data_IF_117878542502
#
_entry.id   IF_117878542502
#
_cell.length_a   1.000
_cell.length_b   1.000
_cell.length_c   1.000
_cell.angle_alpha   90.00
_cell.angle_beta   90.00
_cell.angle_gamma   90.00
#
_symmetry.space_group_name_H-M   'P 1'
#
loop_
_entity.id
_entity.type
_entity.pdbx_description
1 polymer ?
#
# COMPACT_ATOMS: atom_id res chain seq x y z
N UNK A 1 -4.26 23.94 -3.98
CA UNK A 1 -3.48 23.48 -4.67
C UNK A 1 -3.02 21.88 -4.68
N UNK A 2 -3.66 20.86 -4.96
CA UNK A 2 -3.42 19.55 -4.50
C UNK A 2 -2.20 18.70 -5.26
N UNK A 3 -1.21 18.85 -5.00
CA UNK A 3 -0.06 18.14 -5.44
C UNK A 3 -0.49 16.41 -5.84
N UNK A 4 0.18 15.73 -6.50
CA UNK A 4 -0.42 14.94 -7.37
C UNK A 4 0.05 13.03 -6.81
N UNK A 5 -1.04 12.51 -6.89
CA UNK A 5 -0.86 11.40 -6.69
C UNK A 5 0.44 10.19 -7.01
N UNK A 6 1.01 11.02 -8.13
CA UNK A 6 2.72 10.56 -8.62
C UNK A 6 3.36 10.88 -7.77
N UNK A 7 3.67 11.98 -7.33
CA UNK A 7 4.43 13.12 -6.75
C UNK A 7 5.25 12.32 -5.81
N UNK A 8 4.69 11.20 -5.40
CA UNK A 8 5.43 10.29 -4.24
C UNK A 8 6.08 9.31 -4.71
N UNK A 9 5.93 8.63 -5.88
CA UNK A 9 6.93 7.84 -6.88
C UNK A 9 8.17 8.67 -7.36
N UNK A 10 9.19 8.19 -7.38
CA UNK A 10 10.73 8.38 -7.38
C UNK A 10 10.91 7.11 -8.62
N UNK A 11 10.17 6.99 -9.58
CA UNK A 11 11.21 6.82 -10.57
C UNK A 11 12.43 6.38 -10.72
N UNK A 12 12.86 5.02 -10.80
CA UNK A 12 14.64 4.50 -11.32
C UNK A 12 15.41 5.71 -12.24
N UNK A 13 14.69 6.24 -13.25
CA UNK A 13 15.56 7.39 -13.69
C UNK A 13 15.54 8.32 -13.05
N UNK A 14 15.06 8.46 -11.93
CA UNK A 14 15.45 10.37 -11.56
C UNK A 14 14.67 11.61 -12.17
N UNK A 15 13.60 10.92 -13.57
CA UNK A 15 12.64 11.88 -13.62
C UNK A 15 11.07 11.84 -13.08
N UNK A 16 10.37 12.68 -13.14
CA UNK A 16 8.66 13.08 -12.94
C UNK A 16 8.20 11.68 -14.10
N UNK A 17 7.77 10.66 -13.62
CA UNK A 17 7.19 9.74 -14.27
C UNK A 17 5.94 10.66 -15.26
N UNK A 18 6.62 10.27 -16.62
CA UNK A 18 5.45 10.85 -17.44
C UNK A 18 3.89 10.09 -17.26
N UNK A 19 2.98 10.74 -17.12
CA UNK A 19 1.88 10.09 -17.14
C UNK A 19 1.51 10.76 -18.35
N UNK A 20 0.93 9.43 -19.26
CA UNK A 20 0.33 9.32 -20.94
C UNK A 20 -0.91 8.77 -20.55
N UNK A 21 -2.16 9.67 -20.83
CA UNK A 21 -3.60 9.37 -21.52
C UNK A 21 -4.51 8.47 -20.20
N UNK A 22 -4.53 9.15 -19.06
CA UNK A 22 -5.09 9.37 -17.91
C UNK A 22 -6.38 9.72 -18.02
N UNK A 23 -7.13 8.64 -17.21
CA UNK A 23 -8.65 9.10 -16.75
C UNK A 23 -9.06 9.28 -15.36
N UNK A 24 -9.51 10.60 -15.16
CA UNK A 24 -9.12 11.30 -13.84
C UNK A 24 -10.58 11.51 -13.28
N UNK A 25 -10.95 11.64 -11.64
CA UNK A 25 -12.20 11.83 -10.91
C UNK A 25 -12.57 12.92 -10.53
N UNK A 26 -11.48 13.57 -10.26
CA UNK A 26 -11.34 14.98 -9.60
C UNK A 26 -9.75 15.35 -10.05
N UNK A 27 -9.58 16.69 -10.04
CA UNK A 27 -8.84 17.41 -10.02
C UNK A 27 -7.30 17.06 -9.47
N UNK A 28 -6.39 16.02 -10.21
CA UNK A 28 -5.39 15.37 -9.76
C UNK A 28 -5.14 14.19 -9.55
N UNK A 29 -6.42 13.11 -9.51
CA UNK A 29 -6.36 12.02 -9.07
C UNK A 29 -6.74 11.13 -10.23
N UNK A 30 -5.48 10.39 -10.55
CA UNK A 30 -5.74 9.43 -11.61
C UNK A 30 -6.20 8.16 -10.91
N UNK A 31 -7.63 7.78 -12.13
CA UNK A 31 -8.13 6.52 -12.17
C UNK A 31 -7.59 5.42 -12.84
N UNK A 32 -7.25 5.56 -13.73
CA UNK A 32 -6.84 4.67 -14.87
C UNK A 32 -5.96 5.01 -16.01
N UNK A 33 -5.19 4.70 -16.28
CA UNK A 33 -4.00 5.07 -17.50
C UNK A 33 -2.78 4.24 -17.45
N UNK A 34 -1.63 5.22 -17.86
CA UNK A 34 -0.72 4.51 -18.57
C UNK A 34 0.92 5.36 -17.65
N UNK A 35 1.67 4.97 -16.89
CA UNK A 35 2.77 5.21 -16.51
C UNK A 35 3.53 4.95 -17.49
N UNK A 36 4.66 6.08 -17.70
CA UNK A 36 5.90 6.04 -18.69
C UNK A 36 7.16 6.53 -17.60
N UNK A 37 7.94 5.18 -17.48
CA UNK A 37 9.67 5.93 -17.68
C UNK A 37 10.31 6.32 -18.81
N UNK A 38 10.36 8.16 -18.75
CA UNK A 38 11.15 8.21 -20.02
C UNK A 38 12.30 7.91 -20.34
N UNK A 39 13.32 7.24 -19.13
CA UNK A 39 14.80 6.65 -19.24
C UNK A 39 14.37 5.76 -19.42
N UNK A 40 13.78 4.74 -18.89
CA UNK A 40 13.72 3.21 -18.80
C UNK A 40 12.83 2.33 -20.10
N UNK A 41 12.01 3.68 -20.39
CA UNK A 41 10.91 2.90 -21.41
C UNK A 41 10.24 1.77 -21.15
N UNK A 42 9.77 1.77 -19.67
CA UNK A 42 9.05 0.99 -18.82
C UNK A 42 7.64 2.07 -18.50
N UNK A 43 6.38 0.38 -19.11
CA UNK A 43 5.08 1.08 -18.89
C UNK A 43 4.40 0.62 -17.55
N UNK A 44 4.13 1.26 -16.63
CA UNK A 44 2.84 0.83 -16.08
C UNK A 44 2.28 1.01 -16.14
N UNK A 45 0.70 0.43 -15.75
CA UNK A 45 -0.80 0.48 -15.56
C UNK A 45 -1.21 1.47 -14.24
N UNK A 46 -2.38 2.26 -14.25
CA UNK A 46 -3.10 2.68 -13.27
C UNK A 46 -4.62 2.23 -13.19
N UNK A 47 -4.50 1.21 -12.31
CA UNK A 47 -6.01 0.68 -12.60
C UNK A 47 -6.95 0.80 -11.26
N UNK A 48 -8.27 1.42 -11.32
CA UNK A 48 -8.76 2.08 -9.75
C UNK A 48 -8.11 2.52 -8.99
N UNK A 49 -6.98 3.52 -9.44
CA UNK A 49 -6.13 4.69 -8.68
C UNK A 49 -5.24 3.81 -7.97
N UNK A 50 -4.58 2.54 -8.29
CA UNK A 50 -3.49 1.67 -8.32
C UNK A 50 -2.14 1.49 -8.83
N UNK A 51 -1.17 2.32 -8.87
CA UNK A 51 -0.41 2.05 -9.62
C UNK A 51 0.11 0.69 -9.31
N UNK A 52 0.31 -0.14 -10.65
CA UNK A 52 1.03 -1.39 -10.98
C UNK A 52 2.05 -1.93 -11.88
N UNK A 53 2.84 -1.85 -10.87
CA UNK A 53 4.70 -1.66 -11.36
C UNK A 53 5.75 -3.14 -11.02
N UNK A 54 4.56 -4.20 -10.84
CA UNK A 54 5.64 -5.69 -11.26
C UNK A 54 6.98 -5.58 -12.30
N UNK A 55 7.69 -6.21 -12.00
CA UNK A 55 8.40 -6.03 -13.10
C UNK A 55 8.14 -7.30 -14.27
N UNK A 56 7.24 -8.09 -14.02
CA UNK A 56 6.51 -8.13 -15.45
C UNK A 56 4.96 -8.93 -15.13
N UNK A 57 4.91 -7.74 -15.70
CA UNK A 57 3.19 -7.37 -15.16
C UNK A 57 2.48 -8.18 -16.03
N UNK A 58 2.51 -9.02 -16.57
CA UNK A 58 1.88 -9.80 -17.47
C UNK A 58 1.63 -11.24 -16.58
N UNK A 59 2.79 -11.81 -16.21
CA UNK A 59 2.18 -12.54 -15.00
C UNK A 59 2.01 -12.34 -13.50
N UNK A 60 2.33 -10.74 -13.24
CA UNK A 60 1.25 -10.64 -12.33
C UNK A 60 0.25 -10.12 -12.35
N UNK A 61 -0.44 -10.00 -13.74
CA UNK A 61 -2.02 -10.32 -14.20
C UNK A 61 -2.66 -11.26 -14.30
N UNK A 62 -1.82 -12.27 -14.48
CA UNK A 62 -2.52 -13.36 -14.37
C UNK A 62 -2.66 -14.17 -13.08
N UNK A 63 -1.66 -13.79 -12.01
CA UNK A 63 -1.88 -14.26 -10.51
C UNK A 63 -2.55 -13.82 -9.73
N UNK A 64 -2.85 -12.29 -10.78
CA UNK A 64 -4.35 -11.21 -9.76
C UNK A 64 -5.53 -11.19 -10.59
N UNK A 65 -6.27 -12.17 -11.68
CA UNK A 65 -6.61 -11.86 -12.46
C UNK A 65 -8.05 -12.01 -11.75
N UNK A 66 -8.46 -12.64 -10.85
CA UNK A 66 -9.76 -12.80 -10.11
C UNK A 66 -9.84 -11.66 -9.70
N UNK A 67 -9.13 -10.57 -8.96
CA UNK A 67 -9.26 -8.82 -8.52
C UNK A 67 -9.38 -7.56 -9.78
N UNK A 68 -8.89 -8.08 -11.07
CA UNK A 68 -9.08 -7.54 -12.13
C UNK A 68 -9.96 -7.59 -12.47
N UNK A 69 -11.11 -9.01 -12.55
CA UNK A 69 -12.19 -9.18 -13.30
C UNK A 69 -12.83 -8.12 -12.84
N UNK A 70 -13.38 -8.17 -11.24
CA UNK A 70 -14.04 -7.50 -10.41
C UNK A 70 -14.37 -6.36 -10.61
N UNK A 71 -12.38 -5.25 -10.60
CA UNK A 71 -12.04 -4.26 -10.39
C UNK A 71 -13.14 -3.32 -11.92
N UNK A 72 -14.28 -2.43 -11.42
CA UNK A 72 -14.61 -1.46 -12.40
C UNK A 72 -13.18 -0.54 -13.30
N UNK A 73 -13.69 -0.77 -14.30
CA UNK A 73 -12.18 -0.32 -15.10
C UNK A 73 -13.42 0.63 -16.29
N UNK A 74 -12.90 1.71 -16.65
CA UNK A 74 -14.25 2.23 -17.72
C UNK A 74 -12.97 2.67 -18.63
N UNK A 75 -11.70 2.94 -18.80
CA UNK A 75 -10.96 2.89 -20.10
C UNK A 75 -10.74 2.15 -20.95
N UNK A 76 -10.96 1.69 -22.40
CA UNK A 76 -11.36 0.84 -23.02
C UNK A 76 -9.59 0.74 -23.08
N UNK A 77 -8.84 0.98 -23.45
CA UNK A 77 -7.40 0.57 -23.32
C UNK A 77 -6.79 -0.25 -22.18
N UNK A 78 -7.10 0.63 -20.97
CA UNK A 78 -6.86 -0.37 -19.65
C UNK A 78 -7.23 -1.50 -19.43
N UNK A 79 -8.77 -1.62 -19.75
CA UNK A 79 -9.72 -2.71 -19.68
C UNK A 79 -9.20 -3.67 -20.68
N UNK A 80 -8.82 -3.40 -22.06
CA UNK A 80 -7.98 -4.38 -22.77
C UNK A 80 -6.72 -4.64 -22.29
N UNK A 81 -5.86 -4.26 -21.81
CA UNK A 81 -4.42 -4.33 -21.54
C UNK A 81 -4.37 -5.19 -20.13
N UNK A 82 -5.59 -5.18 -19.41
CA UNK A 82 -5.24 -5.90 -18.35
C UNK A 82 -6.07 -7.27 -18.65
N UNK A 83 -7.49 -7.65 -19.27
CA UNK A 83 -8.46 -8.46 -19.55
C UNK A 83 -7.74 -9.21 -20.31
N UNK A 84 -6.63 -8.46 -21.51
CA UNK A 84 -6.61 -9.84 -22.46
C UNK A 84 -5.22 -11.08 -21.74
N UNK A 85 -5.16 -10.59 -20.48
CA UNK A 85 -3.81 -11.32 -19.78
C UNK A 85 -4.27 -11.85 -18.50
N UNK A 86 -5.66 -11.18 -18.13
CA UNK A 86 -6.22 -12.02 -16.79
C UNK A 86 -6.06 -13.43 -17.06
N UNK A 87 -5.63 -13.93 -15.84
CA UNK A 87 -6.14 -15.60 -15.26
C UNK A 87 -7.15 -15.47 -14.41
N UNK A 88 -7.55 -16.41 -14.15
CA UNK A 88 -8.02 -17.12 -12.87
C UNK A 88 -7.87 -16.11 -11.64
N UNK A 89 -6.43 -16.75 -11.02
CA UNK A 89 -6.27 -15.73 -9.71
C UNK A 89 -6.76 -16.34 -8.54
N UNK A 90 -6.12 -15.97 -7.80
CA UNK A 90 -6.20 -16.06 -6.09
C UNK A 90 -5.75 -15.47 -4.90
N UNK A 91 -6.20 -14.48 -5.67
CA UNK A 91 -5.65 -13.08 -4.87
C UNK A 91 -6.85 -12.28 -4.00
N UNK A 92 -6.65 -12.66 -2.53
CA UNK A 92 -7.57 -11.96 -1.64
C UNK A 92 -7.58 -11.60 -0.44
N UNK A 93 -8.22 -10.64 -0.23
CA UNK A 93 -8.04 -10.25 1.78
C UNK A 93 -9.01 -11.04 2.17
N UNK A 94 -8.11 -11.70 3.38
CA UNK A 94 -9.04 -12.29 4.46
C UNK A 94 -9.65 -10.78 5.12
N UNK A 95 -10.87 -10.68 5.21
CA UNK A 95 -11.54 -9.51 6.34
C UNK A 95 -11.16 -9.65 7.55
N UNK A 96 -11.15 -11.05 8.45
CA UNK A 96 -10.17 -10.96 9.42
C UNK A 96 -8.98 -10.16 9.62
N UNK A 97 -7.74 -10.13 8.89
CA UNK A 97 -6.70 -9.14 8.23
C UNK A 97 -7.18 -7.92 8.37
N UNK A 98 -8.77 -7.61 7.37
CA UNK A 98 -8.68 -5.89 7.76
C UNK A 98 -8.91 -5.45 9.01
N UNK A 99 -10.07 -6.75 9.76
CA UNK A 99 -10.94 -6.11 11.01
C UNK A 99 -9.22 -6.06 11.85
N UNK A 100 -8.53 -7.21 12.23
CA UNK A 100 -7.01 -6.93 12.96
C UNK A 100 -6.40 -5.97 13.04
N UNK A 101 -5.93 -5.16 11.88
CA UNK A 101 -5.75 -3.97 11.95
C UNK A 101 -5.96 -2.63 11.94
N UNK A 102 -7.64 -2.48 12.06
CA UNK A 102 -8.51 -1.84 11.89
C UNK A 102 -9.55 -1.98 13.23
N UNK A 103 -9.43 -2.64 14.42
CA UNK A 103 -10.39 -2.96 15.25
C UNK A 103 -10.27 -1.31 16.11
N UNK A 104 -8.76 -1.20 16.53
CA UNK A 104 -8.90 0.10 17.34
C UNK A 104 -10.00 1.13 16.90
N UNK A 105 -10.46 1.27 15.77
CA UNK A 105 -11.24 2.70 14.93
C UNK A 105 -12.22 2.42 14.63
N UNK A 106 -12.92 1.74 14.97
CA UNK A 106 -14.50 1.16 14.74
C UNK A 106 -15.48 1.58 16.10
N UNK A 107 -15.68 2.23 15.67
CA UNK A 107 -17.03 3.26 16.61
C UNK A 107 -17.83 2.43 16.82
N UNK A 108 -18.64 2.63 18.02
CA UNK A 108 -19.94 1.93 18.31
C UNK A 108 -19.69 0.59 18.59
N UNK A 109 -18.87 0.15 19.11
CA UNK A 109 -18.07 -1.23 18.79
C UNK A 109 -18.94 -2.16 19.70
N UNK A 110 -19.45 -3.15 19.12
CA UNK A 110 -20.50 -4.21 20.02
C UNK A 110 -19.87 -4.58 21.25
N UNK A 111 -20.76 -5.53 22.32
CA UNK A 111 -20.29 -5.53 23.25
C UNK A 111 -19.17 -6.99 23.59
N UNK A 112 -18.37 -6.66 24.08
CA UNK A 112 -17.07 -7.81 23.91
C UNK A 112 -16.42 -7.57 22.53
N UNK A 113 -16.71 -6.91 21.68
CA UNK A 113 -15.84 -6.70 20.84
C UNK A 113 -13.95 -6.16 21.17
N UNK A 114 -13.23 -6.23 20.42
CA UNK A 114 -11.86 -5.69 20.94
C UNK A 114 -11.56 -4.99 20.14
N UNK A 115 -11.26 -3.87 20.55
CA UNK A 115 -10.73 -2.73 19.97
C UNK A 115 -9.54 -2.38 20.52
N UNK A 116 -8.58 -3.32 20.88
CA UNK A 116 -7.35 -2.60 20.96
C UNK A 116 -6.45 -2.77 19.63
N UNK A 117 -5.64 -1.97 19.55
CA UNK A 117 -4.75 -2.18 18.27
C UNK A 117 -3.87 -3.10 18.01
N UNK A 118 -3.26 -3.26 16.48
CA UNK A 118 -3.23 -4.40 16.58
C UNK A 118 -1.15 -4.18 17.22
N UNK A 119 -1.08 -5.71 17.93
CA UNK A 119 0.37 -5.11 19.03
C UNK A 119 1.63 -4.97 17.66
N UNK A 120 1.59 -5.70 16.65
CA UNK A 120 2.56 -5.71 15.51
C UNK A 120 2.89 -4.02 15.35
N UNK A 121 1.58 -3.28 14.92
CA UNK A 121 1.56 -2.09 14.32
C UNK A 121 1.86 -1.43 15.91
N UNK A 122 1.76 -1.26 16.89
CA UNK A 122 2.04 -0.76 17.99
C UNK A 122 3.18 -0.40 18.33
N UNK A 123 4.12 -1.99 18.34
CA UNK A 123 5.72 -2.22 18.49
C UNK A 123 6.60 -1.62 17.38
N UNK A 124 5.80 -1.54 16.20
CA UNK A 124 6.62 -1.08 15.14
C UNK A 124 6.95 0.75 15.15
N UNK A 125 5.58 1.08 15.70
CA UNK A 125 5.65 2.33 15.48
C UNK A 125 6.34 3.19 16.66
N UNK A 126 6.03 2.09 17.79
CA UNK A 126 7.06 2.59 19.08
C UNK A 126 8.41 2.94 18.72
N UNK A 127 8.91 1.76 17.75
CA UNK A 127 10.28 1.28 17.70
C UNK A 127 10.90 2.50 16.62
N UNK A 128 9.78 2.94 15.68
CA UNK A 128 10.24 4.28 14.91
C UNK A 128 10.40 5.52 15.32
N UNK A 129 9.25 5.75 16.65
CA UNK A 129 9.37 6.80 17.45
C UNK A 129 10.34 7.55 18.54
N UNK A 130 11.29 6.24 18.56
CA UNK A 130 12.56 5.84 19.48
C UNK A 130 13.83 5.97 18.33
N UNK A 131 13.51 5.74 16.76
CA UNK A 131 14.35 6.21 16.17
C UNK A 131 14.53 7.61 15.28
N UNK A 132 13.45 8.15 15.11
CA UNK A 132 13.00 9.33 14.14
C UNK A 132 13.58 10.43 14.66
N UNK A 133 13.67 10.35 16.27
CA UNK A 133 13.72 11.70 17.28
C UNK A 133 14.72 12.96 16.87
N UNK A 134 13.81 14.29 16.16
CA UNK A 134 14.29 15.25 15.90
C UNK A 134 15.28 15.30 14.40
N UNK A 135 14.86 14.20 13.63
CA UNK A 135 15.23 13.88 12.20
C UNK A 135 13.59 14.52 11.12
N UNK A 136 14.02 15.44 10.39
CA UNK A 136 12.52 15.19 9.33
C UNK A 136 12.95 14.54 8.61
N UNK A 137 11.90 13.73 7.72
CA UNK A 137 11.79 12.51 6.96
C UNK A 137 11.06 13.16 5.94
N UNK A 138 11.71 13.13 4.52
CA UNK A 138 10.22 13.31 3.83
C UNK A 138 9.83 12.46 3.41
N UNK A 139 10.41 11.15 2.77
CA UNK A 139 10.12 10.35 1.82
C UNK A 139 10.02 8.75 3.15
N UNK A 140 8.48 8.25 3.23
CA UNK A 140 8.60 7.00 3.86
C UNK A 140 8.13 5.94 2.46
N UNK A 141 8.70 4.42 3.40
CA UNK A 141 8.14 3.52 2.54
C UNK A 141 7.77 2.04 3.38
N UNK A 142 6.47 1.79 2.91
CA UNK A 142 6.23 0.24 3.69
C UNK A 142 6.04 -0.65 2.93
N UNK A 143 7.17 -1.87 2.90
CA UNK A 143 6.93 -2.47 1.72
C UNK A 143 6.88 -3.78 2.62
N UNK A 144 5.61 -4.71 2.03
CA UNK A 144 4.52 -5.22 2.43
C UNK A 144 3.43 -4.43 3.31
N UNK A 145 3.00 -3.62 2.54
CA UNK A 145 2.15 -2.33 3.39
C UNK A 145 0.90 -3.16 3.70
N UNK A 146 0.42 -4.32 3.06
CA UNK A 146 -0.93 -4.82 3.22
C UNK A 146 -1.96 -4.38 2.89
N UNK A 147 -2.83 -3.83 3.94
CA UNK A 147 -4.14 -3.31 4.37
C UNK A 147 -3.80 -1.90 4.00
N UNK A 148 -2.51 -1.72 4.62
CA UNK A 148 -2.25 -0.19 4.50
C UNK A 148 -2.08 0.71 5.68
N UNK A 149 -2.65 0.22 6.96
CA UNK A 149 -2.87 0.77 8.48
C UNK A 149 -1.27 1.21 8.72
N UNK A 150 0.01 0.46 8.87
CA UNK A 150 1.03 1.23 8.86
C UNK A 150 1.38 2.29 7.91
N UNK A 151 0.96 2.15 6.84
CA UNK A 151 1.49 3.04 6.18
C UNK A 151 0.93 4.79 6.37
N UNK A 152 -0.41 4.81 7.00
CA UNK A 152 -0.96 5.91 7.47
C UNK A 152 -0.62 6.27 9.07
N UNK A 153 -0.06 5.38 9.86
CA UNK A 153 0.90 5.72 11.04
C UNK A 153 1.89 6.56 11.01
N UNK A 154 2.86 5.58 9.98
CA UNK A 154 4.04 6.75 9.07
C UNK A 154 3.80 8.09 8.80
N UNK A 155 2.92 8.15 8.66
CA UNK A 155 2.58 10.03 8.02
C UNK A 155 2.76 10.94 9.46
N UNK A 156 2.92 10.21 10.58
CA UNK A 156 2.87 11.14 11.85
C UNK A 156 4.40 11.30 11.78
N UNK A 157 5.64 10.54 10.85
CA UNK A 157 6.63 10.69 10.96
C UNK A 157 7.39 11.12 9.29
N UNK A 158 6.78 11.11 8.38
CA UNK A 158 7.26 11.67 7.21
C UNK A 158 6.01 12.41 6.23
N UNK A 159 6.79 13.36 5.81
CA UNK A 159 5.94 14.34 4.72
C UNK A 159 4.97 13.57 3.44
N UNK A 160 5.54 12.12 3.36
CA UNK A 160 4.82 11.43 2.06
C UNK A 160 5.32 10.10 2.50
N UNK A 161 4.26 9.09 2.74
CA UNK A 161 4.71 7.46 3.01
C UNK A 161 3.70 6.92 1.60
N UNK A 162 4.61 6.01 0.99
CA UNK A 162 4.10 4.50 0.02
C UNK A 162 4.14 3.38 0.48
N UNK A 163 2.65 3.28 0.62
CA UNK A 163 2.54 1.67 1.00
C UNK A 163 2.87 0.46 -0.31
N UNK A 164 3.51 -0.49 -0.49
CA UNK A 164 3.76 -1.37 -1.89
C UNK A 164 3.96 -2.54 -1.31
N UNK A 165 2.68 -3.82 -1.77
CA UNK A 165 2.34 -4.24 -1.37
C UNK A 165 2.52 -5.55 -3.20
N UNK A 166 2.19 -6.70 -2.96
CA UNK A 166 2.24 -7.54 -4.05
C UNK A 166 1.13 -7.98 -4.28
N UNK A 167 0.11 -8.20 -3.03
CA UNK A 167 -1.23 -8.50 -3.59
C UNK A 167 -2.18 -6.85 -3.92
N UNK A 168 -2.68 -6.81 -5.22
CA UNK A 168 -3.58 -6.02 -5.38
C UNK A 168 -4.65 -6.33 -5.12
N UNK A 169 -5.41 -6.81 -4.11
CA UNK A 169 -6.78 -7.06 -3.25
C UNK A 169 -5.79 -6.22 -2.14
N UNK A 170 -4.81 -6.27 -1.57
CA UNK A 170 -4.84 -5.47 -0.46
C UNK A 170 -4.60 -4.15 -0.85
N UNK A 171 -3.59 -3.84 -1.52
CA UNK A 171 -3.30 -2.55 -2.42
C UNK A 171 -4.51 -1.59 -2.29
N UNK A 172 -6.15 -2.57 -2.94
CA UNK A 172 -6.54 -1.53 -3.65
C UNK A 172 -7.51 -1.04 -2.24
N UNK A 173 -7.11 -2.51 -1.06
CA UNK A 173 -8.58 -2.25 0.44
C UNK A 173 -7.18 -0.48 1.14
N UNK A 174 -6.48 -0.76 0.66
CA UNK A 174 -5.25 0.39 1.74
C UNK A 174 -5.86 1.60 0.92
N UNK A 175 -6.37 1.84 -0.61
CA UNK A 175 -6.49 2.57 -1.22
C UNK A 175 -7.64 3.38 -1.29
N UNK A 176 -8.75 2.43 -0.95
CA UNK A 176 -9.97 2.31 -0.96
C UNK A 176 -10.36 3.72 0.59
N UNK A 177 -9.37 2.97 1.50
CA UNK A 177 -9.51 3.50 3.13
C UNK A 177 -8.92 4.98 3.09
N UNK A 178 -7.81 5.34 2.25
CA UNK A 178 -6.99 6.13 1.66
C UNK A 178 -8.03 7.67 1.54
N UNK A 179 -8.68 6.82 0.51
CA UNK A 179 -9.28 7.88 -0.70
C UNK A 179 -11.25 8.18 -0.53
N UNK A 180 -11.96 7.29 0.42
CA UNK A 180 -13.33 6.82 0.59
C UNK A 180 -13.43 8.35 1.82
N UNK A 181 -14.82 8.90 1.56
CA UNK A 181 -15.33 9.92 1.31
C UNK A 181 -16.06 9.84 2.79
N UNK A 182 -16.34 8.59 2.64
CA UNK A 182 -18.24 8.22 3.21
C UNK A 182 -17.48 7.34 4.01
N UNK A 183 -18.57 6.21 4.71
CA UNK A 183 -18.33 5.70 6.25
C UNK A 183 -17.35 4.48 5.22
N UNK A 184 -16.35 4.18 5.30
CA UNK A 184 -15.58 2.49 5.63
C UNK A 184 -16.17 1.80 6.89
N UNK A 185 -16.69 0.88 6.46
CA UNK A 185 -17.53 -0.33 7.01
C UNK A 185 -16.75 -1.52 7.34
N UNK A 186 -16.23 -2.09 8.61
CA UNK A 186 -15.16 -3.45 8.85
C UNK A 186 -16.84 -4.38 9.14
N UNK A 187 -16.34 -5.54 8.80
CA UNK A 187 -17.29 -6.41 9.15
C UNK A 187 -17.28 -7.14 10.78
N UNK A 188 -17.54 -6.96 11.64
CA UNK A 188 -17.75 -7.18 12.98
C UNK A 188 -18.45 -8.57 13.34
N UNK A 189 -17.77 -9.84 13.86
CA UNK A 189 -18.63 -10.80 14.38
C UNK A 189 -18.80 -10.25 15.51
N UNK A 190 -20.71 -10.82 15.60
CA UNK A 190 -21.68 -11.05 16.67
C UNK A 190 -21.61 -11.79 17.41
N UNK A 191 -21.80 -11.82 18.90
CA UNK A 191 -21.79 -13.04 19.60
C UNK A 191 -23.27 -13.48 19.39
N UNK A 192 -24.10 -12.60 19.51
CA UNK A 192 -26.00 -12.57 18.78
C UNK A 192 -26.18 -13.27 17.85
N UNK A 193 -25.46 -13.49 16.66
CA UNK A 193 -25.90 -14.36 15.73
C UNK A 193 -24.62 -15.07 14.87
N UNK A 194 -23.83 -15.74 15.33
CA UNK A 194 -22.53 -16.09 14.98
C UNK A 194 -22.83 -16.61 12.79
N UNK A 195 -22.06 -16.41 12.38
CA UNK A 195 -21.77 -16.17 10.91
C UNK A 195 -22.66 -15.19 10.04
N UNK A 196 -22.85 -14.32 11.21
CA UNK A 196 -23.82 -12.93 9.76
C UNK A 196 -23.15 -11.86 10.79
N UNK A 197 -22.00 -11.27 10.10
CA UNK A 197 -21.05 -10.33 10.65
C UNK A 197 -21.77 -9.30 10.50
N UNK A 198 -21.69 -7.77 11.62
CA UNK A 198 -22.52 -6.87 11.27
C UNK A 198 -21.29 -5.52 10.77
N UNK A 199 -21.62 -4.85 9.65
CA UNK A 199 -20.86 -3.75 9.58
C UNK A 199 -20.80 -3.15 10.43
N UNK A 200 -19.68 -2.50 10.85
CA UNK A 200 -19.81 -1.03 11.73
C UNK A 200 -18.69 -0.43 10.96
N UNK A 201 -19.18 1.10 11.03
CA UNK A 201 -18.10 2.02 10.29
C UNK A 201 -16.56 2.44 11.30
N UNK A 202 -15.50 2.33 10.87
CA UNK A 202 -14.47 3.28 11.12
C UNK A 202 -14.00 4.60 11.55
N UNK A 203 -13.21 4.73 12.19
CA UNK A 203 -12.76 6.48 12.09
C UNK A 203 -11.83 6.63 11.16
N UNK A 204 -12.36 7.07 10.15
CA UNK A 204 -11.37 7.76 9.35
C UNK A 204 -10.80 9.19 9.27
N UNK A 205 -11.20 9.36 10.33
CA UNK A 205 -10.88 10.63 10.88
C UNK A 205 -9.45 10.89 12.01
N UNK A 206 -9.50 9.63 12.35
CA UNK A 206 -7.97 9.51 13.16
C UNK A 206 -7.01 8.90 12.55
N UNK A 207 -7.06 8.82 11.21
CA UNK A 207 -6.09 8.57 9.81
C UNK A 207 -5.26 9.50 9.45
N UNK A 208 -4.26 9.96 9.55
CA UNK A 208 -3.63 10.79 8.39
C UNK A 208 -3.44 10.34 7.06
N UNK A 209 -4.35 10.81 6.25
CA UNK A 209 -4.64 10.09 5.14
C UNK A 209 -4.07 11.25 3.94
N UNK A 210 -3.93 12.82 3.96
CA UNK A 210 -3.00 13.34 3.14
C UNK A 210 -1.50 12.81 2.96
N UNK A 211 -1.25 12.70 1.81
CA UNK A 211 0.25 12.26 1.78
C UNK A 211 0.55 10.75 1.92
N UNK A 212 -0.58 9.97 1.71
CA UNK A 212 -0.62 8.39 1.34
C UNK A 212 -0.53 8.12 -0.03
N UNK A 213 0.43 7.15 -0.47
CA UNK A 213 -0.28 6.47 -1.42
C UNK A 213 -0.21 5.26 -1.68
N UNK A 214 -0.33 4.39 -2.25
CA UNK A 214 -0.07 2.57 -2.87
C UNK A 214 -0.22 2.11 -4.20
N UNK A 215 0.80 1.32 -4.10
CA UNK A 215 1.47 0.80 -5.62
C UNK A 215 1.46 -0.87 -5.12
N UNK A 216 1.05 -1.86 -5.96
CA UNK A 216 1.14 -2.67 -6.17
C UNK A 216 2.41 -3.44 -7.10
N UNK A 217 3.37 -3.68 -6.36
CA UNK A 217 4.48 -4.38 -6.77
C UNK A 217 5.08 -5.22 -6.62
N UNK A 218 6.48 -5.95 -6.74
CA UNK A 218 7.33 -6.65 -6.12
C UNK A 218 8.70 -5.94 -5.38
N UNK A 219 8.27 -6.59 -4.21
CA UNK A 219 9.66 -6.49 -2.78
C UNK A 219 10.94 -6.26 -3.63
N UNK A 220 10.88 -7.58 -4.21
CA UNK A 220 12.35 -8.21 -4.62
C UNK A 220 12.92 -7.30 -6.03
N UNK A 221 12.28 -6.47 -6.24
CA UNK A 221 12.62 -5.25 -7.46
C UNK A 221 11.79 -3.86 -7.69
N UNK A 222 12.20 -3.34 -6.45
CA UNK A 222 11.07 -2.06 -6.52
C UNK A 222 11.27 -1.01 -7.47
N UNK A 223 9.79 -0.76 -7.82
CA UNK A 223 10.25 0.24 -8.89
C UNK A 223 10.28 1.91 -8.39
N UNK A 224 11.15 1.90 -7.50
CA UNK A 224 12.24 3.28 -6.78
C UNK A 224 13.53 3.34 -7.23
N UNK A 225 13.66 4.72 -7.30
CA UNK A 225 15.07 5.20 -7.57
C UNK A 225 16.17 4.80 -6.42
N UNK A 226 16.91 4.97 -6.34
CA UNK A 226 18.25 4.91 -5.66
C UNK A 226 18.50 5.52 -4.39
N UNK A 227 18.55 5.81 -3.22
CA UNK A 227 17.96 6.76 -2.43
C UNK A 227 17.36 7.90 -1.95
N UNK A 228 16.45 7.22 -2.91
CA UNK A 228 14.97 8.37 -2.98
C UNK A 228 13.84 8.20 -1.30
N UNK A 229 14.00 7.32 -0.70
CA UNK A 229 13.78 7.22 0.58
C UNK A 229 14.56 7.36 1.53
N UNK A 230 14.21 8.50 2.93
CA UNK A 230 14.35 8.74 4.12
C UNK A 230 14.27 7.59 5.09
N UNK A 231 13.40 6.98 5.08
CA UNK A 231 12.47 5.88 5.98
C UNK A 231 11.83 4.73 4.97
N UNK A 232 12.40 3.65 5.97
CA UNK A 232 11.68 2.06 4.76
C UNK A 232 11.39 1.98 6.22
N UNK A 233 10.61 0.79 6.02
CA UNK A 233 9.88 -0.21 6.71
C UNK A 233 9.29 -1.28 6.32
N UNK A 234 9.93 -2.74 6.20
CA UNK A 234 10.05 -3.98 5.92
C UNK A 234 8.55 -4.52 6.89
N UNK A 235 7.68 -4.76 6.57
CA UNK A 235 6.44 -5.73 6.77
C UNK A 235 7.40 -6.88 7.65
N UNK A 236 7.08 -7.90 8.06
CA UNK A 236 7.25 -9.38 8.16
C UNK A 236 6.85 -10.51 7.04
N UNK A 237 6.08 -9.70 5.63
CA UNK A 237 5.97 -10.37 4.32
C UNK A 237 5.33 -9.58 3.52
N UNK A 238 4.40 -10.48 2.80
CA UNK A 238 3.89 -10.00 1.58
C UNK A 238 1.77 -10.30 2.24
N UNK A 239 1.86 -10.98 3.08
CA UNK A 239 0.92 -11.83 4.04
C UNK A 239 0.18 -12.51 3.24
N UNK A 240 0.83 -13.36 2.45
CA UNK A 240 0.89 -14.76 2.10
C UNK A 240 1.84 -15.62 3.19
N UNK A 241 2.98 -14.68 3.35
CA UNK A 241 4.19 -15.41 4.35
C UNK A 241 5.00 -14.64 4.63
N UNK A 242 6.15 -14.80 5.36
CA UNK A 242 7.64 -14.75 4.72
C UNK A 242 8.22 -14.31 3.78
N UNK A 243 9.47 -12.88 3.35
CA UNK A 243 9.72 -13.08 1.88
C UNK A 243 10.16 -14.02 1.05
N UNK A 244 9.64 -14.49 0.25
CA UNK A 244 10.60 -15.34 -0.69
C UNK A 244 11.74 -15.51 -0.84
N UNK A 245 11.96 -14.08 -1.06
CA UNK A 245 13.93 -13.86 -1.10
C UNK A 245 14.35 -13.09 -0.25
N UNK A 246 14.18 -13.26 0.99
CA UNK A 246 13.94 -12.07 1.96
C UNK A 246 15.28 -11.39 1.86
N UNK A 247 16.31 -11.95 1.42
CA UNK A 247 18.28 -11.17 1.27
C UNK A 247 17.70 -10.11 0.04
N UNK A 248 17.06 -10.56 -1.05
CA UNK A 248 16.57 -9.84 -2.37
C UNK A 248 15.97 -8.49 -1.85
N UNK A 249 14.90 -8.77 -0.83
CA UNK A 249 14.00 -7.42 -0.49
C UNK A 249 14.86 -6.79 0.32
N UNK A 250 15.66 -7.43 1.38
CA UNK A 250 16.93 -6.41 2.26
C UNK A 250 17.84 -5.85 1.27
N UNK A 251 18.17 -6.08 0.29
CA UNK A 251 19.02 -5.58 -0.55
C UNK A 251 18.18 -4.35 -1.19
N UNK A 252 17.53 -4.17 -1.88
CA UNK A 252 16.22 -3.65 -2.51
C UNK A 252 15.60 -2.33 -1.57
N UNK A 253 15.31 -2.35 -0.14
CA UNK A 253 15.15 -1.92 0.82
C UNK A 253 16.47 -0.70 1.23
N UNK A 254 17.65 -1.47 1.05
CA UNK A 254 18.79 -0.68 1.30
C UNK A 254 19.32 0.07 0.16
N UNK A 255 18.80 -0.55 -1.06
CA UNK A 255 19.03 0.56 -2.34
C UNK A 255 18.20 1.73 -2.18
N UNK A 256 17.15 1.78 -2.22
CA UNK A 256 15.95 2.45 -2.39
C UNK A 256 16.32 3.86 -0.77
N UNK A 257 17.15 3.18 0.08
CA UNK A 257 17.74 4.06 1.42
C UNK A 257 18.24 5.06 1.36
N UNK A 258 18.12 6.33 1.08
CA UNK A 258 18.80 7.50 1.17
C UNK A 258 20.18 7.43 1.87
N UNK A 259 21.39 7.69 2.17
CA UNK A 259 22.42 8.05 2.79
C UNK A 259 21.86 8.87 4.22
N UNK A 260 22.17 7.85 5.02
CA UNK A 260 21.68 8.09 7.08
C UNK A 260 20.16 8.09 6.93
N UNK A 261 19.47 7.60 6.09
CA UNK A 261 17.75 7.28 6.22
C UNK A 261 17.64 5.72 7.44
N UNK A 262 16.71 6.21 7.64
CA UNK A 262 16.40 4.77 8.78
C UNK A 262 15.73 3.48 7.94
N UNK A 263 16.63 2.11 8.00
CA UNK A 263 15.71 1.12 7.82
C UNK A 263 15.56 0.38 9.01
N UNK A 264 14.02 -0.30 9.25
CA UNK A 264 13.31 -0.77 10.19
C UNK A 264 12.56 -2.49 9.70
N UNK A 265 13.05 -3.47 9.80
CA UNK A 265 12.56 -4.52 10.06
C UNK A 265 11.47 -5.16 11.24
N UNK A 266 10.46 -5.34 10.77
CA UNK A 266 9.64 -5.67 11.51
C UNK A 266 9.60 -7.16 12.58
N UNK A 267 10.59 -7.52 11.42
CA UNK A 267 10.98 -9.28 12.03
C UNK A 267 11.94 -9.34 13.29
N UNK A 268 12.99 -8.04 13.41
CA UNK A 268 14.15 -7.78 13.95
C UNK A 268 14.01 -6.01 14.63
N UNK A 269 12.98 -6.01 14.72
CA UNK A 269 12.59 -4.07 15.61
C UNK A 269 13.80 -3.42 16.12
N UNK A 270 14.53 -4.90 16.72
CA UNK A 270 15.88 -4.18 17.17
C UNK A 270 17.15 -4.02 16.83
N UNK A 271 17.18 -4.66 15.49
CA UNK A 271 18.57 -4.50 14.41
C UNK A 271 18.96 -3.11 14.46
N UNK A 272 20.13 -2.58 14.56
CA UNK A 272 20.46 -1.60 13.79
C UNK A 272 21.23 -1.69 12.80
N UNK A 273 20.84 -1.08 12.13
CA UNK A 273 21.37 -0.67 10.17
C UNK A 273 22.35 0.57 10.47
#
# INVERSE_FOLDING_TARGET
>A
MNRRHLDVLAWPGGGEPLELDATRRAEGEIVEGFLVDPVQLRAGVVAAGVALLPPDLDAWIRAHGNVIARTPLNDPRVVRRLRRVAGAGHDAVPFEEVTAHYRDLVRDAPDGFDTTAHPDDVALVEALRARVSGRPVGRGLVIGCGVGRLVFELRAFADTVLGLDWSLARVRRARNIAVTEGPFLLPVPTPRAPGTPKEVPIDLEALVRAGVDFVAGDAAALPLADGCCDLVVLAAGDGRGPWADAERVHAEARRVLAPGGILLDATTPDAVA
#
